data_IF_858688238032
#
_entry.id   IF_858688238032
#
_cell.length_a   1.000
_cell.length_b   1.000
_cell.length_c   1.000
_cell.angle_alpha   90.00
_cell.angle_beta   90.00
_cell.angle_gamma   90.00
#
_symmetry.space_group_name_H-M   'P 1'
#
loop_
_entity.id
_entity.type
_entity.pdbx_description
1 polymer ?
#
# COMPACT_ATOMS: atom_id res chain seq x y z
N UNK A 1 0.22 3.19 30.33
CA UNK A 1 0.39 3.78 29.03
C UNK A 1 -1.48 4.14 29.62
N UNK A 2 -1.46 5.56 28.82
CA UNK A 2 -2.65 6.17 28.82
C UNK A 2 -3.91 5.40 28.03
N UNK A 3 -4.43 4.94 28.49
CA UNK A 3 -5.49 3.66 27.17
C UNK A 3 -6.43 4.49 26.47
N UNK A 4 -6.74 6.14 26.37
CA UNK A 4 -7.44 6.31 25.29
C UNK A 4 -5.89 6.73 24.11
N UNK A 5 -4.56 6.77 24.58
CA UNK A 5 -3.28 6.76 23.51
C UNK A 5 -3.82 5.63 22.95
N UNK A 6 -3.56 4.53 23.38
CA UNK A 6 -3.64 3.35 23.04
C UNK A 6 -4.38 3.20 22.23
N UNK A 7 -6.11 3.29 22.30
CA UNK A 7 -7.13 3.45 21.44
C UNK A 7 -6.77 3.83 20.33
N UNK A 8 -6.20 5.29 20.12
CA UNK A 8 -6.35 6.07 19.40
C UNK A 8 -4.76 5.78 18.86
N UNK A 9 -3.89 5.35 19.04
CA UNK A 9 -2.71 4.76 17.92
C UNK A 9 -3.04 2.98 17.06
N UNK A 10 -3.67 2.03 17.69
CA UNK A 10 -4.17 1.05 17.88
C UNK A 10 -5.60 1.47 15.93
N UNK A 11 -6.30 1.87 16.30
CA UNK A 11 -7.32 2.86 15.36
C UNK A 11 -6.44 2.97 13.93
N UNK A 12 -5.73 4.21 14.09
CA UNK A 12 -4.93 4.58 13.47
C UNK A 12 -4.17 3.85 12.65
N UNK A 13 -3.36 2.85 13.18
CA UNK A 13 -2.07 2.12 12.48
C UNK A 13 -3.23 0.79 11.91
N UNK A 14 -4.50 0.49 12.61
CA UNK A 14 -5.50 -0.55 11.46
C UNK A 14 -5.82 0.51 10.24
N UNK A 15 -6.31 1.94 10.34
CA UNK A 15 -6.80 2.56 9.13
C UNK A 15 -6.10 2.16 8.21
N UNK A 16 -4.63 3.00 8.72
CA UNK A 16 -3.51 2.35 7.17
C UNK A 16 -2.79 1.32 7.05
N UNK A 17 -3.46 0.44 7.65
CA UNK A 17 -3.00 -1.19 7.17
C UNK A 17 -4.29 -1.52 6.08
N UNK A 18 -5.53 -0.87 6.53
CA UNK A 18 -6.28 -0.97 5.24
C UNK A 18 -6.39 -0.11 4.33
N UNK A 19 -5.79 0.80 4.42
CA UNK A 19 -5.77 1.67 3.49
C UNK A 19 -4.39 1.39 2.39
N UNK A 20 -3.35 0.75 2.69
CA UNK A 20 -2.23 -0.25 2.33
C UNK A 20 -3.16 -1.07 1.03
N UNK A 21 -3.73 -2.11 2.08
CA UNK A 21 -4.41 -2.92 1.10
C UNK A 21 -5.36 -2.30 -0.05
N UNK A 22 -6.12 -1.59 0.07
CA UNK A 22 -6.42 -1.03 -1.01
C UNK A 22 -5.86 -0.42 -2.21
N UNK A 23 -4.46 0.23 -1.95
CA UNK A 23 -3.58 0.58 -2.48
C UNK A 23 -2.92 -0.71 -3.57
N UNK A 24 -3.18 -1.36 -3.48
CA UNK A 24 -2.68 -2.64 -3.47
C UNK A 24 -3.50 -3.38 -4.51
N UNK A 25 -4.99 -3.60 -3.73
CA UNK A 25 -5.97 -3.80 -4.96
C UNK A 25 -5.84 -2.41 -5.94
N UNK A 26 -6.13 -1.72 -5.82
CA UNK A 26 -6.21 -0.16 -6.50
C UNK A 26 -5.02 -0.61 -8.01
N UNK A 27 -3.97 -0.97 -7.98
CA UNK A 27 -2.72 -0.96 -8.46
C UNK A 27 -2.80 -2.62 -9.33
N UNK A 28 -3.13 -3.49 -8.97
CA UNK A 28 -3.59 -4.95 -9.00
C UNK A 28 -4.84 -4.99 -10.15
N UNK A 29 -5.55 -3.98 -9.78
CA UNK A 29 -6.82 -3.96 -10.96
C UNK A 29 -6.17 -2.88 -12.32
N UNK A 30 -5.42 -2.00 -12.02
CA UNK A 30 -4.60 -1.91 -12.94
C UNK A 30 -3.89 -2.62 -14.38
N UNK A 31 -3.96 -3.52 -14.14
CA UNK A 31 -2.99 -4.41 -14.68
C UNK A 31 -4.27 -5.01 -15.46
N UNK A 32 -5.54 -5.20 -15.09
CA UNK A 32 -6.34 -6.10 -16.05
C UNK A 32 -6.84 -4.51 -16.74
N UNK A 33 -7.01 -3.74 -17.93
CA UNK A 33 -7.26 -3.30 -19.19
C UNK A 33 -8.87 -3.17 -19.13
N UNK A 34 -9.71 -4.65 -19.08
CA UNK A 34 -11.35 -4.63 -18.49
C UNK A 34 -11.61 -3.88 -17.65
N UNK A 35 -11.09 -3.65 -16.84
CA UNK A 35 -11.50 -2.76 -15.28
C UNK A 35 -12.60 -0.82 -15.90
N UNK A 36 -13.69 -1.28 -15.09
CA UNK A 36 -14.15 0.18 -15.65
C UNK A 36 -14.16 1.14 -14.53
N UNK A 37 -12.96 1.77 -14.32
CA UNK A 37 -13.42 2.84 -12.84
C UNK A 37 -13.90 3.34 -12.82
N UNK A 38 -14.99 3.93 -13.86
CA UNK A 38 -16.46 4.93 -13.61
C UNK A 38 -17.59 3.90 -12.92
N UNK A 39 -17.62 2.43 -12.86
CA UNK A 39 -18.72 1.80 -11.98
C UNK A 39 -18.19 1.30 -11.11
N UNK A 40 -19.48 1.30 -9.84
CA UNK A 40 -19.53 0.55 -8.17
C UNK A 40 -18.81 -0.73 -8.67
N UNK A 41 -18.00 -1.15 -8.17
CA UNK A 41 -17.41 -0.93 -6.73
C UNK A 41 -15.92 -0.04 -6.84
N UNK A 42 -15.21 0.17 -8.22
CA UNK A 42 -14.07 0.38 -8.73
C UNK A 42 -14.13 2.37 -8.54
N UNK A 43 -15.32 2.79 -8.83
CA UNK A 43 -15.55 4.70 -8.58
C UNK A 43 -15.12 4.89 -7.14
N UNK A 44 -15.64 3.79 -6.29
CA UNK A 44 -15.83 4.08 -4.93
C UNK A 44 -14.00 4.16 -4.29
N UNK A 45 -13.21 2.98 -5.04
CA UNK A 45 -11.96 2.89 -5.21
C UNK A 45 -11.24 3.72 -5.21
N UNK A 46 -11.32 4.45 -6.68
CA UNK A 46 -10.10 5.31 -6.99
C UNK A 46 -10.97 6.53 -6.68
N UNK A 47 -11.85 6.98 -5.91
CA UNK A 47 -12.13 7.97 -5.41
C UNK A 47 -11.60 8.05 -3.83
N UNK A 48 -11.77 6.73 -2.73
CA UNK A 48 -10.54 6.88 -1.79
C UNK A 48 -9.34 6.75 -2.08
N UNK A 49 -8.98 6.60 -3.28
CA UNK A 49 -7.16 5.96 -3.68
C UNK A 49 -6.56 7.51 -3.90
N UNK A 50 -7.71 7.94 -5.05
CA UNK A 50 -6.94 9.24 -5.97
C UNK A 50 -6.80 10.52 -5.02
N UNK A 51 -7.49 10.75 -3.78
CA UNK A 51 -6.35 12.09 -3.33
C UNK A 51 -5.13 12.30 -2.46
N UNK A 52 -4.81 10.48 -2.48
CA UNK A 52 -3.49 10.32 -1.64
C UNK A 52 -2.61 9.97 -3.09
N UNK A 53 -3.11 9.32 -4.19
CA UNK A 53 -1.98 9.00 -5.95
C UNK A 53 -2.09 10.25 -6.02
N UNK A 54 -3.45 11.48 -6.20
CA UNK A 54 -2.48 12.85 -6.65
C UNK A 54 -1.55 13.63 -6.06
N UNK A 55 -1.46 13.42 -4.56
CA UNK A 55 -0.13 13.99 -3.52
C UNK A 55 1.14 13.52 -4.62
N UNK A 56 1.13 12.33 -4.75
CA UNK A 56 2.40 11.18 -5.06
C UNK A 56 2.36 11.49 -6.66
N UNK A 57 1.50 11.97 -7.71
CA UNK A 57 1.91 11.90 -8.75
C UNK A 57 2.69 13.05 -9.19
N UNK A 58 2.41 14.64 -8.51
CA UNK A 58 3.64 15.47 -8.50
C UNK A 58 4.90 14.87 -8.58
N UNK A 59 5.53 13.84 -8.05
CA UNK A 59 7.23 13.53 -7.55
C UNK A 59 7.15 12.22 -8.78
N UNK A 60 6.55 10.97 -9.25
CA UNK A 60 6.46 10.01 -9.61
C UNK A 60 5.12 10.50 -10.97
N UNK A 61 5.52 10.99 -12.14
CA UNK A 61 4.49 10.54 -13.09
C UNK A 61 4.11 9.06 -13.29
N UNK A 62 2.22 8.47 -13.94
CA UNK A 62 2.19 7.69 -13.61
C UNK A 62 2.59 7.02 -15.71
N UNK A 63 3.53 6.29 -15.29
CA UNK A 63 4.10 5.48 -16.68
C UNK A 63 2.92 4.76 -17.52
N UNK A 64 2.23 5.51 -18.08
CA UNK A 64 1.30 4.92 -19.16
C UNK A 64 0.13 4.30 -18.61
N UNK A 65 -0.65 4.36 -17.26
CA UNK A 65 -2.18 4.21 -16.54
C UNK A 65 -1.41 2.73 -15.85
N UNK A 66 -0.27 2.59 -15.91
CA UNK A 66 0.23 1.61 -14.72
C UNK A 66 1.32 2.11 -13.28
N UNK A 67 0.75 1.89 -12.48
CA UNK A 67 0.80 2.50 -11.33
C UNK A 67 2.00 1.22 -10.89
N UNK A 68 3.21 1.56 -10.81
CA UNK A 68 4.74 0.41 -10.46
C UNK A 68 5.01 0.84 -9.42
N UNK A 69 3.95 1.66 -8.62
CA UNK A 69 4.35 1.38 -6.94
C UNK A 69 4.47 0.84 -6.41
N UNK A 70 3.46 -0.76 -6.56
CA UNK A 70 3.62 -1.63 -5.44
C UNK A 70 4.82 -2.91 -5.96
N UNK A 71 5.14 -2.64 -6.94
CA UNK A 71 6.74 -3.99 -7.03
C UNK A 71 7.29 -2.89 -6.69
N UNK A 72 7.63 -1.29 -6.64
CA UNK A 72 8.71 -0.80 -5.44
C UNK A 72 8.77 -1.14 -3.80
N UNK A 73 7.09 -1.21 -3.97
CA UNK A 73 6.91 -1.84 -1.94
C UNK A 73 6.83 -3.15 -2.08
N UNK A 74 7.12 -4.05 -2.72
CA UNK A 74 7.39 -5.13 -2.69
C UNK A 74 8.90 -5.34 -2.61
N UNK A 75 9.58 -4.90 -3.46
CA UNK A 75 11.18 -4.86 -3.49
C UNK A 75 11.37 -4.01 -2.17
N UNK A 76 11.49 -3.01 -1.65
CA UNK A 76 11.50 -2.45 -0.65
C UNK A 76 11.04 -2.91 0.54
N UNK A 77 10.27 -4.13 0.76
CA UNK A 77 9.77 -4.52 2.27
C UNK A 77 10.71 -5.89 2.13
N UNK A 78 10.78 -6.03 1.18
CA UNK A 78 12.30 -7.54 1.05
C UNK A 78 13.43 -6.95 1.08
N UNK A 79 13.75 -6.84 0.61
CA UNK A 79 15.02 -5.61 0.60
C UNK A 79 15.50 -4.72 2.48
N UNK A 80 14.46 -4.34 2.86
CA UNK A 80 14.44 -3.99 4.07
C UNK A 80 14.18 -5.56 5.27
N UNK A 81 13.36 -6.05 4.77
CA UNK A 81 13.89 -7.83 5.45
C UNK A 81 14.96 -7.96 5.50
N UNK A 82 15.61 -8.60 4.13
CA UNK A 82 16.85 -8.72 4.00
C UNK A 82 17.81 -8.45 4.95
N UNK A 83 17.96 -6.96 4.60
CA UNK A 83 18.51 -5.90 5.81
C UNK A 83 18.96 -5.91 6.82
N UNK A 84 17.45 -6.52 7.96
CA UNK A 84 16.65 -6.87 9.11
C UNK A 84 17.57 -8.10 9.27
N UNK A 85 17.27 -9.18 8.86
CA UNK A 85 18.07 -10.42 8.38
C UNK A 85 19.53 -10.40 8.79
N UNK A 86 20.37 -9.53 7.99
CA UNK A 86 21.63 -9.46 8.29
C UNK A 86 22.38 -8.94 9.31
N UNK A 87 21.35 -8.16 10.04
CA UNK A 87 21.62 -7.45 11.21
C UNK A 87 21.18 -8.20 12.32
N UNK A 88 20.25 -8.68 12.43
CA UNK A 88 19.29 -9.47 13.48
C UNK A 88 19.78 -10.84 13.20
N UNK A 89 20.34 -11.21 15.45
CA UNK A 89 20.87 -12.54 15.42
C UNK A 89 19.98 -13.37 14.82
N UNK A 90 20.33 -14.72 14.32
CA UNK A 90 19.84 -15.81 13.52
C UNK A 90 18.34 -15.79 14.36
N UNK A 91 17.65 -16.11 13.71
CA UNK A 91 16.12 -16.51 14.38
C UNK A 91 14.91 -16.30 13.10
N UNK A 92 14.78 -16.42 12.13
CA UNK A 92 13.30 -17.13 11.53
C UNK A 92 13.79 -18.31 10.76
N UNK A 93 13.36 -19.25 11.54
CA UNK A 93 13.38 -20.41 10.16
C UNK A 93 11.89 -20.58 9.88
N UNK A 94 11.57 -20.68 8.91
CA UNK A 94 10.49 -21.12 8.08
C UNK A 94 9.52 -20.19 7.78
N UNK A 95 9.29 -20.17 5.98
CA UNK A 95 8.56 -20.96 5.06
C UNK A 95 8.27 -22.04 6.33
#
# INVERSE_FOLDING_TARGET
MNPSVTLLTSTLATFLNIYFILLIIRVLLTWFPNVNWFDPPFSILSQLTDPYLNLFRSIIPPLGGLDLSPVLAIFLLQFLAGLVSSIGPQGVPGL
#
